data_IF_765417258798
#
_entry.id   IF_765417258798
#
_cell.length_a   1.000
_cell.length_b   1.000
_cell.length_c   1.000
_cell.angle_alpha   90.00
_cell.angle_beta   90.00
_cell.angle_gamma   90.00
#
_symmetry.space_group_name_H-M   'P 1'
#
loop_
_entity.id
_entity.type
_entity.pdbx_description
1 polymer ?
#
# COMPACT_ATOMS: atom_id res chain seq x y z
N UNK A 1 -14.99 -11.64 -10.40
CA UNK A 1 -14.49 -9.74 -10.65
C UNK A 1 -14.52 -9.44 -9.39
N UNK A 2 -13.48 -9.07 -9.14
CA UNK A 2 -12.41 -8.79 -7.62
C UNK A 2 -12.81 -7.18 -7.98
N UNK A 3 -13.61 -6.56 -6.82
CA UNK A 3 -14.35 -5.52 -5.91
C UNK A 3 -12.58 -4.80 -5.67
N UNK A 4 -12.10 -4.70 -6.37
CA UNK A 4 -10.50 -3.73 -5.81
C UNK A 4 -11.18 -2.67 -4.94
N UNK A 5 -11.18 -2.83 -3.35
CA UNK A 5 -11.40 -1.78 -2.50
C UNK A 5 -10.76 -0.38 -3.00
N UNK A 6 -11.44 0.75 -2.88
CA UNK A 6 -10.73 2.15 -3.69
C UNK A 6 -10.01 2.23 -2.40
N UNK A 7 -9.50 1.85 -1.45
CA UNK A 7 -8.53 2.23 -0.64
C UNK A 7 -7.04 1.49 -1.28
N UNK A 8 -7.17 0.40 -1.34
CA UNK A 8 -6.17 -0.20 -2.82
C UNK A 8 -5.54 -0.05 -3.69
N UNK A 9 -6.85 0.35 -4.51
CA UNK A 9 -6.42 1.32 -5.91
C UNK A 9 -5.54 2.88 -5.26
N UNK A 10 -6.03 3.54 -4.80
CA UNK A 10 -5.56 4.58 -3.89
C UNK A 10 -4.08 5.05 -3.43
N UNK A 11 -3.59 3.58 -2.70
CA UNK A 11 -2.55 3.10 -2.20
C UNK A 11 -1.62 2.80 -3.58
N UNK A 12 -1.77 1.84 -4.50
CA UNK A 12 -1.07 1.83 -5.43
C UNK A 12 -0.99 2.86 -5.98
N UNK A 13 -1.60 3.98 -6.40
CA UNK A 13 -1.19 5.07 -6.70
C UNK A 13 -0.22 6.14 -6.29
N UNK A 14 -0.01 6.16 -4.68
CA UNK A 14 0.73 6.17 -4.13
C UNK A 14 2.35 6.03 -4.21
N UNK A 15 2.32 4.74 -4.25
CA UNK A 15 3.63 4.02 -4.02
C UNK A 15 4.27 3.95 -5.86
N UNK A 16 3.47 4.32 -6.66
CA UNK A 16 3.62 4.48 -7.87
C UNK A 16 4.12 6.21 -8.17
N UNK A 17 3.34 6.95 -7.99
CA UNK A 17 3.63 8.34 -8.00
C UNK A 17 4.66 9.14 -7.46
N UNK A 18 4.28 8.88 -6.08
CA UNK A 18 5.23 9.72 -4.75
C UNK A 18 6.27 8.51 -4.10
N UNK A 19 6.48 7.13 -4.62
CA UNK A 19 7.91 6.34 -3.83
C UNK A 19 7.99 5.59 -5.25
N UNK A 20 7.80 5.99 -6.62
CA UNK A 20 8.42 5.82 -7.49
C UNK A 20 9.16 4.08 -7.54
N UNK A 21 7.77 2.87 -6.94
CA UNK A 21 8.16 1.98 -7.06
C UNK A 21 6.93 1.13 -8.44
N UNK A 22 8.06 0.55 -8.85
CA UNK A 22 7.23 0.00 -10.31
C UNK A 22 6.15 -0.74 -10.16
N UNK A 23 5.27 -0.92 -10.90
CA UNK A 23 3.77 -1.94 -10.82
C UNK A 23 4.51 -3.38 -10.78
N UNK A 24 5.25 -3.57 -11.28
CA UNK A 24 5.30 -5.31 -11.13
C UNK A 24 5.76 -5.41 -9.51
N UNK A 25 6.13 -4.80 -8.68
CA UNK A 25 6.28 -5.03 -7.27
C UNK A 25 5.39 -5.00 -6.62
N UNK A 26 4.39 -3.76 -6.92
CA UNK A 26 3.01 -3.70 -6.21
C UNK A 26 2.52 -4.68 -6.57
N UNK A 27 2.24 -5.62 -7.57
CA UNK A 27 1.34 -6.76 -8.12
C UNK A 27 1.83 -7.93 -7.38
N UNK A 28 3.06 -7.64 -7.44
CA UNK A 28 3.90 -9.04 -6.31
C UNK A 28 3.30 -9.05 -4.68
N UNK A 29 3.54 -7.77 -4.58
CA UNK A 29 2.79 -7.55 -3.06
C UNK A 29 1.82 -7.37 -2.51
N UNK A 30 1.09 -7.28 -3.83
CA UNK A 30 -0.79 -7.47 -3.88
C UNK A 30 -1.11 -8.56 -4.06
N UNK A 31 -0.84 -9.79 -4.40
CA UNK A 31 -0.88 -11.19 -4.80
C UNK A 31 0.05 -11.76 -3.48
N UNK A 32 0.93 -11.40 -2.47
CA UNK A 32 0.90 -11.59 -1.24
C UNK A 32 0.03 -11.01 -0.10
N UNK A 33 -0.51 -9.96 -0.20
CA UNK A 33 -1.10 -9.22 0.76
C UNK A 33 -2.76 -9.39 0.79
N UNK A 34 -3.48 -9.97 -0.24
CA UNK A 34 -4.70 -9.86 -0.68
C UNK A 34 -5.51 -10.33 0.10
N UNK A 35 -5.06 -10.48 1.48
CA UNK A 35 -6.14 -10.22 2.74
C UNK A 35 -6.04 -9.08 3.45
N UNK A 36 -5.08 -8.50 3.25
CA UNK A 36 -4.79 -6.90 4.62
C UNK A 36 -4.23 -6.20 3.70
N UNK A 37 -4.63 -5.05 3.33
CA UNK A 37 -3.85 -4.03 2.70
C UNK A 37 -2.48 -3.38 3.83
N UNK A 38 -2.96 -3.66 5.11
CA UNK A 38 -1.64 -2.98 6.02
C UNK A 38 -0.56 -4.03 5.90
N UNK A 39 -0.64 -5.53 5.60
CA UNK A 39 0.46 -5.75 5.03
C UNK A 39 1.48 -5.62 4.16
N UNK A 40 0.69 -4.95 3.02
CA UNK A 40 1.32 -4.44 1.77
C UNK A 40 2.60 -3.66 1.57
N UNK A 41 2.52 -2.46 2.64
CA UNK A 41 4.11 -1.83 3.20
C UNK A 41 5.21 -2.89 4.00
N UNK A 42 4.37 -3.74 4.45
CA UNK A 42 5.70 -4.45 5.55
C UNK A 42 6.40 -5.51 4.19
N UNK A 43 5.69 -5.90 3.43
CA UNK A 43 5.89 -6.65 2.56
C UNK A 43 7.26 -6.39 1.29
N UNK A 44 6.53 -5.05 1.22
CA UNK A 44 7.45 -4.02 0.37
C UNK A 44 9.24 -3.88 1.32
N UNK A 45 8.91 -3.52 2.31
CA UNK A 45 10.04 -3.38 3.05
C UNK A 45 10.80 -4.38 3.02
N UNK A 46 9.96 -5.75 3.39
CA UNK A 46 10.58 -7.29 3.57
C UNK A 46 11.78 -7.48 2.28
N UNK A 47 10.77 -6.98 1.18
CA UNK A 47 11.94 -7.10 -0.30
C UNK A 47 12.97 -5.89 -0.52
N UNK A 48 13.30 -5.04 0.55
CA UNK A 48 13.93 -4.16 0.60
C UNK A 48 13.74 -2.93 -0.66
N UNK A 49 12.25 -2.93 -1.23
CA UNK A 49 11.69 -1.92 -2.01
C UNK A 49 11.50 -0.41 -1.47
N UNK A 50 11.45 -0.34 -0.08
CA UNK A 50 11.14 0.84 0.60
C UNK A 50 12.11 0.69 1.95
N UNK A 51 12.36 2.30 1.95
CA UNK A 51 13.29 1.99 2.92
C UNK A 51 11.95 2.51 4.35
N UNK A 52 12.80 2.54 5.53
CA UNK A 52 11.94 2.62 6.97
C UNK A 52 11.29 4.03 7.08
N UNK A 53 11.78 4.87 6.20
CA UNK A 53 11.24 6.43 5.68
C UNK A 53 10.36 6.24 5.13
N UNK A 54 10.29 5.36 3.89
CA UNK A 54 9.30 5.27 3.42
C UNK A 54 8.06 4.41 3.21
N UNK A 55 8.09 3.52 4.30
CA UNK A 55 7.39 2.92 5.03
C UNK A 55 6.77 3.70 6.45
N UNK A 56 7.06 4.26 6.66
CA UNK A 56 6.37 5.53 7.77
C UNK A 56 5.24 5.96 6.93
N UNK A 57 6.33 6.73 5.64
CA UNK A 57 5.16 7.62 4.88
C UNK A 57 4.30 6.60 4.74
N UNK A 58 4.36 5.85 3.90
CA UNK A 58 3.05 5.03 3.67
C UNK A 58 2.18 4.39 5.06
N UNK A 59 2.44 4.28 6.04
CA UNK A 59 1.71 3.80 7.29
C UNK A 59 0.73 5.17 7.73
N UNK A 60 1.50 6.24 7.71
CA UNK A 60 1.47 7.59 8.01
C UNK A 60 -0.02 8.22 7.01
N UNK A 61 0.18 8.23 5.72
CA UNK A 61 -0.92 8.36 4.78
C UNK A 61 -2.18 7.48 4.92
N UNK A 62 -1.87 5.88 5.05
CA UNK A 62 -3.20 5.03 5.67
C UNK A 62 -3.73 5.01 6.77
N UNK A 63 -3.32 6.04 7.50
CA UNK A 63 -3.94 6.28 9.19
C UNK A 63 -4.61 7.90 8.41
N UNK A 64 -4.03 8.57 7.68
CA UNK A 64 -4.55 9.74 7.31
C UNK A 64 -5.77 9.80 6.20
N UNK A 65 -6.06 8.80 6.10
CA UNK A 65 -7.75 8.13 5.07
C UNK A 65 -7.93 7.58 6.15
N UNK A 66 -9.52 8.73 6.16
CA UNK A 66 -10.13 8.40 7.42
C UNK A 66 -10.69 6.78 7.13
N UNK A 67 -10.49 6.10 7.76
CA UNK A 67 -11.29 4.90 7.97
C UNK A 67 -12.52 5.35 8.47
N UNK A 68 -13.50 5.38 7.74
CA UNK A 68 -14.99 5.93 7.91
C UNK A 68 -15.55 5.87 9.24
N UNK A 69 -15.29 7.15 9.93
CA UNK A 69 -15.65 6.73 11.66
C UNK A 69 -16.66 7.62 11.13
N UNK A 70 -17.72 6.39 11.44
CA UNK A 70 -18.80 6.46 12.12
C UNK A 70 -19.68 7.54 11.73
N UNK A 71 -20.72 7.46 11.01
CA UNK A 71 -21.86 7.87 11.41
C UNK A 71 -22.78 8.01 9.78
#
# INVERSE_FOLDING_TARGET
MFKKSTMQSRLVNFLEDELAIPPDWISLAQAKGEQDPSLLPMVLWQYGLVTLEQLDRVFDWMEREPLATLN
#
